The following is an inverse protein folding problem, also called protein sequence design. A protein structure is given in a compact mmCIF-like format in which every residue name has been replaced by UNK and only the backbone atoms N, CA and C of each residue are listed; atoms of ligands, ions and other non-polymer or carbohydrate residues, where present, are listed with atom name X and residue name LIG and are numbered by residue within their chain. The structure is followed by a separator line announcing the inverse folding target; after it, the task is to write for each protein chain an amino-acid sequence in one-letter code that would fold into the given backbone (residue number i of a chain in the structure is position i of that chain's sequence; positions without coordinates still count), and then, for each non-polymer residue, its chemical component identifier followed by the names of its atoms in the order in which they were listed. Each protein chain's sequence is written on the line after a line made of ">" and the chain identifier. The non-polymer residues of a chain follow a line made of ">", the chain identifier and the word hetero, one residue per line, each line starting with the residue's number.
data_IF_486260720001
#
_entry.id   IF_486260720001
#
_cell.length_a   1.000
_cell.length_b   1.000
_cell.length_c   1.000
_cell.angle_alpha   90.00
_cell.angle_beta   90.00
_cell.angle_gamma   90.00
#
_symmetry.space_group_name_H-M   'P 1'
#
loop_
_entity.id
_entity.type
_entity.pdbx_description
1 polymer ?
#
# COMPACT_ATOMS: atom_id res chain seq x y z
N UNK A 1 8.39 24.99 -37.80
CA UNK A 1 8.27 25.17 -36.33
C UNK A 1 7.11 25.04 -35.12
N UNK A 2 6.82 23.91 -34.60
CA UNK A 2 5.98 23.43 -34.13
C UNK A 2 6.03 24.40 -32.41
N UNK A 3 5.30 25.07 -31.97
CA UNK A 3 5.55 25.58 -30.40
C UNK A 3 4.79 23.97 -29.85
N UNK A 4 5.50 24.19 -28.59
CA UNK A 4 5.57 22.81 -27.87
C UNK A 4 3.97 23.11 -27.14
N UNK A 5 2.90 22.22 -27.28
CA UNK A 5 1.61 22.21 -26.55
C UNK A 5 1.92 22.17 -24.54
N UNK A 6 1.31 23.45 -24.30
CA UNK A 6 1.60 23.78 -22.94
C UNK A 6 0.63 22.70 -22.43
N UNK A 7 1.02 22.52 -21.13
CA UNK A 7 -0.09 21.31 -20.75
C UNK A 7 -0.77 22.48 -19.85
N UNK A 8 -2.60 21.95 -19.58
CA UNK A 8 -3.06 22.85 -18.72
C UNK A 8 -2.32 23.10 -17.19
N UNK A 9 -3.05 24.46 -17.06
CA UNK A 9 -2.64 24.95 -16.14
C UNK A 9 -3.05 24.53 -15.01
N UNK A 10 -2.09 23.89 -13.65
CA UNK A 10 -2.80 23.27 -12.64
C UNK A 10 -3.73 23.82 -11.44
N UNK A 11 -4.76 23.33 -11.60
CA UNK A 11 -5.89 24.13 -10.99
C UNK A 11 -5.72 24.76 -9.64
N UNK A 12 -6.33 26.04 -9.54
CA UNK A 12 -6.12 26.96 -8.84
C UNK A 12 -6.94 25.95 -6.97
N UNK A 13 -6.06 26.76 -5.98
CA UNK A 13 -6.71 26.52 -5.05
C UNK A 13 -7.72 26.14 -4.50
N UNK A 14 -9.04 27.50 -5.01
CA UNK A 14 -10.01 27.91 -4.86
C UNK A 14 -10.91 27.15 -6.06
N UNK A 15 -10.14 26.26 -6.65
CA UNK A 15 -10.95 25.29 -7.78
C UNK A 15 -10.96 23.74 -6.98
N UNK A 16 -9.77 24.03 -6.13
CA UNK A 16 -9.34 22.33 -5.59
C UNK A 16 -10.51 22.24 -4.30
N UNK A 17 -10.71 23.47 -3.56
CA UNK A 17 -11.56 23.56 -2.69
C UNK A 17 -13.08 23.50 -2.99
N UNK A 18 -13.19 24.18 -4.11
CA UNK A 18 -15.12 23.92 -4.51
C UNK A 18 -14.74 22.06 -5.36
N UNK A 19 -14.03 21.54 -5.98
CA UNK A 19 -14.03 20.49 -6.28
C UNK A 19 -14.04 19.44 -4.72
N UNK A 20 -13.26 19.48 -3.62
CA UNK A 20 -13.54 18.61 -2.54
C UNK A 20 -14.63 19.22 -1.79
N UNK A 21 -15.23 20.21 -1.93
CA UNK A 21 -16.73 20.47 -0.54
C UNK A 21 -17.25 19.85 -1.61
N UNK A 22 -17.73 19.65 -3.08
CA UNK A 22 -18.44 19.02 -3.93
C UNK A 22 -18.55 17.25 -3.86
N UNK A 23 -16.79 16.64 -4.09
CA UNK A 23 -16.83 15.53 -3.77
C UNK A 23 -17.19 15.09 -1.72
N UNK A 24 -17.30 15.96 -0.86
CA UNK A 24 -17.10 15.17 0.19
C UNK A 24 -19.14 15.42 0.30
N UNK A 25 -19.58 16.22 -0.26
CA UNK A 25 -21.25 16.27 -0.40
C UNK A 25 -21.75 15.27 -1.05
N UNK A 26 -21.16 14.64 -2.08
CA UNK A 26 -21.60 13.00 -3.12
C UNK A 26 -20.97 12.08 -2.02
N UNK A 27 -20.06 12.52 -1.17
CA UNK A 27 -19.57 11.44 -0.11
C UNK A 27 -20.48 11.27 0.93
N UNK A 28 -20.73 11.94 1.28
CA UNK A 28 -22.17 12.09 2.89
C UNK A 28 -23.07 11.55 2.16
N UNK A 29 -24.19 12.05 0.63
CA UNK A 29 -24.98 11.44 0.00
C UNK A 29 -25.37 9.92 -0.18
N UNK A 30 -23.36 9.44 -0.46
CA UNK A 30 -23.61 8.24 -1.46
C UNK A 30 -23.88 6.98 -0.76
N UNK A 31 -24.88 6.01 -1.21
CA UNK A 31 -25.47 4.96 -0.34
C UNK A 31 -23.94 4.25 -0.81
N UNK A 32 -24.02 3.30 0.17
CA UNK A 32 -23.39 2.00 0.07
C UNK A 32 -22.68 1.36 -1.27
N UNK A 33 -24.04 1.22 -1.98
CA UNK A 33 -23.25 0.49 -3.34
C UNK A 33 -23.27 1.19 -4.55
N UNK A 34 -22.94 2.73 -3.90
CA UNK A 34 -22.10 3.71 -4.78
C UNK A 34 -20.44 4.06 -4.37
N UNK A 35 -20.60 3.59 -3.24
CA UNK A 35 -19.51 3.75 -2.46
C UNK A 35 -18.14 3.64 -3.02
N UNK A 36 -18.00 2.21 -3.75
CA UNK A 36 -16.72 2.02 -4.00
C UNK A 36 -16.66 2.70 -5.55
N UNK A 37 -17.19 2.64 -6.31
CA UNK A 37 -17.37 3.35 -7.69
C UNK A 37 -17.27 4.94 -7.31
N UNK A 38 -17.59 5.56 -6.27
CA UNK A 38 -17.06 7.23 -5.86
C UNK A 38 -15.74 7.29 -5.40
N UNK A 39 -15.25 5.98 -4.58
CA UNK A 39 -14.11 5.94 -4.14
C UNK A 39 -12.51 5.83 -5.22
N UNK A 40 -12.76 5.72 -6.43
CA UNK A 40 -11.79 5.47 -7.51
C UNK A 40 -11.52 6.66 -8.11
N UNK A 41 -12.25 7.85 -8.11
CA UNK A 41 -11.89 9.14 -7.68
C UNK A 41 -11.63 10.67 -6.70
N UNK A 42 -12.53 10.24 -5.83
CA UNK A 42 -12.75 10.97 -4.46
C UNK A 42 -11.42 10.57 -3.86
N UNK A 43 -10.60 9.72 -3.49
CA UNK A 43 -9.64 9.16 -2.49
C UNK A 43 -8.49 9.57 -3.39
N UNK A 44 -8.24 9.25 -4.45
CA UNK A 44 -6.68 9.81 -4.97
C UNK A 44 -6.96 10.99 -5.15
N UNK A 45 -7.81 12.05 -5.42
CA UNK A 45 -7.90 13.52 -5.61
C UNK A 45 -7.74 13.87 -4.59
N UNK A 46 -8.22 13.43 -2.96
CA UNK A 46 -8.17 14.22 -2.01
C UNK A 46 -6.69 13.67 -1.06
N UNK A 47 -6.17 12.38 -1.74
CA UNK A 47 -4.89 12.38 -1.38
C UNK A 47 -3.73 13.40 -1.80
N UNK A 48 -3.88 14.13 -3.47
CA UNK A 48 -2.73 14.50 -4.17
C UNK A 48 -2.86 15.88 -3.84
N UNK A 49 -4.43 16.37 -3.18
CA UNK A 49 -4.66 18.00 -2.57
C UNK A 49 -3.50 17.85 -0.99
N UNK A 50 -3.27 17.54 -0.68
CA UNK A 50 -2.41 17.36 0.22
C UNK A 50 -1.14 18.29 -0.09
N UNK A 51 -0.68 17.86 -1.29
CA UNK A 51 0.12 18.53 -2.10
C UNK A 51 0.24 20.04 -1.91
N UNK A 52 -1.17 21.08 -1.83
CA UNK A 52 -1.48 21.98 -1.37
C UNK A 52 -0.78 23.15 -0.80
N UNK A 53 -0.76 23.93 -0.53
CA UNK A 53 -0.22 24.89 0.50
C UNK A 53 -1.39 25.47 1.11
N UNK A 54 -2.46 25.55 0.59
CA UNK A 54 -3.67 26.11 1.24
C UNK A 54 -3.93 25.13 2.60
N UNK A 55 -4.52 25.94 3.24
CA UNK A 55 -4.91 25.40 4.98
C UNK A 55 -6.67 24.41 4.85
N UNK A 56 -6.99 25.19 4.10
CA UNK A 56 -8.12 24.83 4.01
C UNK A 56 -8.44 23.74 3.09
N UNK A 57 -7.81 23.70 2.11
CA UNK A 57 -7.80 22.37 0.98
C UNK A 57 -6.94 21.68 1.93
N UNK A 58 -6.04 21.57 2.53
CA UNK A 58 -5.71 20.15 3.22
C UNK A 58 -6.61 19.62 4.49
N UNK A 59 -7.71 20.94 5.20
CA UNK A 59 -8.22 20.54 6.03
C UNK A 59 -9.89 19.78 5.30
N UNK A 60 -10.01 20.44 4.57
CA UNK A 60 -10.89 19.28 4.00
C UNK A 60 -10.40 18.29 2.98
N UNK A 61 -9.42 17.86 2.18
CA UNK A 61 -8.89 16.83 2.34
C UNK A 61 -9.05 15.45 3.65
N UNK A 62 -8.32 16.00 4.83
CA UNK A 62 -8.49 15.17 5.69
C UNK A 62 -9.90 15.06 6.46
N UNK A 63 -10.94 15.61 6.09
CA UNK A 63 -12.27 15.69 6.83
C UNK A 63 -12.78 14.52 5.26
N UNK A 64 -12.73 14.84 3.91
CA UNK A 64 -13.14 13.38 3.58
C UNK A 64 -12.47 12.16 3.74
N UNK A 65 -11.23 11.98 4.11
CA UNK A 65 -10.38 10.90 4.08
C UNK A 65 -10.75 10.29 5.87
N UNK A 66 -11.22 11.10 6.78
CA UNK A 66 -12.16 10.46 7.68
C UNK A 66 -13.36 10.50 7.84
N UNK A 67 -14.12 10.72 6.66
CA UNK A 67 -15.18 10.15 6.16
C UNK A 67 -15.11 9.06 5.40
N UNK A 68 -14.31 8.40 4.68
CA UNK A 68 -13.84 7.50 3.64
C UNK A 68 -13.61 6.09 4.89
N UNK A 69 -12.43 6.60 5.87
CA UNK A 69 -11.93 5.67 6.83
C UNK A 69 -13.19 5.64 7.69
N UNK A 70 -13.93 5.98 8.40
CA UNK A 70 -15.28 5.44 8.77
C UNK A 70 -16.40 4.23 8.06
N UNK A 71 -16.49 4.84 6.66
CA UNK A 71 -17.73 3.72 6.16
C UNK A 71 -16.82 2.78 5.49
N UNK A 72 -15.08 2.38 5.37
CA UNK A 72 -14.64 1.33 4.91
C UNK A 72 -13.71 0.29 5.45
N UNK A 73 -13.82 0.98 7.30
CA UNK A 73 -13.08 0.88 8.36
C UNK A 73 -13.30 -0.88 8.41
N UNK A 74 -14.75 -1.22 8.72
CA UNK A 74 -15.86 -2.62 8.72
C UNK A 74 -16.22 -2.94 7.99
N UNK A 75 -15.67 -2.15 6.46
CA UNK A 75 -16.09 -3.15 5.56
C UNK A 75 -15.00 -3.76 4.66
N UNK A 76 -14.42 -4.63 4.68
CA UNK A 76 -13.64 -5.45 3.48
C UNK A 76 -14.23 -5.44 2.10
N UNK A 77 -15.06 -5.68 2.03
CA UNK A 77 -15.75 -5.66 0.68
C UNK A 77 -16.18 -4.55 -0.07
N UNK A 78 -15.61 -3.67 0.45
CA UNK A 78 -15.76 -2.03 -0.62
C UNK A 78 -14.15 -2.18 -1.27
N UNK A 79 -14.17 -2.29 -2.23
CA UNK A 79 -12.81 -2.10 -3.15
C UNK A 79 -12.49 -0.55 -2.69
N UNK A 80 -10.70 -0.75 -2.93
CA UNK A 80 -9.94 0.72 -2.98
C UNK A 80 -9.15 1.28 -4.48
N UNK A 81 -8.99 1.86 -5.05
CA UNK A 81 -8.36 1.69 -5.87
C UNK A 81 -6.47 2.04 -5.93
N UNK A 82 -6.39 0.31 -5.66
CA UNK A 82 -5.43 0.22 -5.69
C UNK A 82 -3.78 0.53 -6.71
N UNK A 83 -4.41 0.51 -7.98
CA UNK A 83 -3.33 0.62 -9.11
C UNK A 83 -3.61 2.51 -9.12
N UNK A 84 -4.57 3.17 -8.92
CA UNK A 84 -4.07 4.78 -8.97
C UNK A 84 -3.64 5.23 -7.94
N UNK A 85 -3.75 4.31 -6.44
CA UNK A 85 -2.74 4.93 -4.83
C UNK A 85 -1.82 4.57 -5.52
N UNK A 86 -1.10 3.60 -5.82
CA UNK A 86 0.25 2.69 -6.37
C UNK A 86 0.73 3.89 -7.53
N UNK A 87 0.18 4.51 -8.35
CA UNK A 87 0.74 5.22 -9.14
C UNK A 87 1.24 6.85 -8.47
N UNK A 88 -0.07 7.23 -8.16
CA UNK A 88 0.44 8.47 -6.94
C UNK A 88 1.58 8.25 -6.24
N UNK A 89 1.40 7.29 -5.34
CA UNK A 89 2.71 7.16 -4.77
C UNK A 89 4.35 6.83 -5.04
N UNK A 90 4.38 6.22 -6.48
CA UNK A 90 5.48 5.97 -7.24
C UNK A 90 5.45 7.30 -8.36
N UNK A 91 4.85 8.40 -8.58
CA UNK A 91 4.95 9.35 -8.92
C UNK A 91 6.36 10.42 -8.54
N UNK A 92 7.22 10.57 -9.67
CA UNK A 92 8.32 11.71 -9.14
C UNK A 92 7.83 12.58 -8.28
N UNK A 93 7.17 13.56 -8.73
CA UNK A 93 6.89 14.62 -8.40
C UNK A 93 5.72 14.93 -7.10
N UNK A 94 5.24 13.67 -6.91
CA UNK A 94 4.45 13.25 -5.10
C UNK A 94 5.60 13.71 -4.18
N UNK A 95 4.90 14.81 -3.51
CA UNK A 95 5.53 15.59 -2.04
C UNK A 95 5.66 14.39 -1.11
N UNK A 96 6.45 14.47 0.14
CA UNK A 96 6.46 13.69 1.24
C UNK A 96 4.64 13.15 1.93
N UNK A 97 3.97 14.38 1.80
CA UNK A 97 3.38 14.27 2.86
C UNK A 97 2.14 14.02 1.41
N UNK A 98 1.87 13.62 0.59
CA UNK A 98 1.16 13.19 0.27
C UNK A 98 1.71 11.45 -0.27
N UNK A 99 3.02 11.24 -0.04
CA UNK A 99 3.36 9.81 -0.28
C UNK A 99 2.74 8.98 0.92
N UNK A 100 2.62 9.85 2.35
CA UNK A 100 2.29 9.08 3.70
C UNK A 100 1.30 8.98 3.82
N UNK A 101 0.15 10.05 3.38
CA UNK A 101 -0.59 9.30 2.94
C UNK A 101 -1.08 8.25 2.35
N UNK A 102 -0.83 8.20 1.41
CA UNK A 102 -0.91 7.51 0.18
C UNK A 102 -0.25 5.96 1.07
N UNK A 103 0.27 5.65 1.72
CA UNK A 103 1.02 4.25 1.58
C UNK A 103 -0.19 3.68 2.66
N UNK A 104 -0.55 4.54 3.54
CA UNK A 104 -1.77 3.98 4.27
C UNK A 104 -2.68 3.30 3.78
N UNK A 105 -3.38 4.39 2.59
CA UNK A 105 -4.32 3.82 1.80
C UNK A 105 -3.76 2.62 1.03
N UNK A 106 -2.65 2.25 0.38
CA UNK A 106 -2.19 1.48 -0.38
C UNK A 106 -2.19 -0.30 0.68
N UNK A 107 -1.65 0.08 1.82
CA UNK A 107 -2.24 -1.19 2.85
C UNK A 107 -3.32 -1.56 2.90
N UNK A 108 -4.24 -0.55 2.84
CA UNK A 108 -5.71 -1.12 3.37
C UNK A 108 -6.29 -1.52 1.75
N UNK A 109 -6.02 -0.91 0.63
CA UNK A 109 -6.12 -1.25 -0.21
C UNK A 109 -5.70 -2.70 -1.12
N UNK A 110 -4.60 -3.27 -0.87
CA UNK A 110 -3.99 -4.40 -1.21
C UNK A 110 -4.27 -5.60 -0.32
N UNK A 111 -4.90 -5.16 0.82
CA UNK A 111 -5.68 -6.03 1.97
C UNK A 111 -6.62 -6.43 0.77
N UNK A 112 -7.56 -5.71 0.78
CA UNK A 112 -8.95 -6.31 0.30
C UNK A 112 -9.04 -6.77 -1.20
N UNK A 113 -7.89 -7.17 -2.03
CA UNK A 113 -7.42 -7.51 -3.07
C UNK A 113 -8.05 -9.02 -3.09
N UNK A 114 -8.39 -9.81 -4.00
CA UNK A 114 -7.97 -11.06 -4.16
C UNK A 114 -6.86 -11.90 -4.46
N UNK A 115 -6.27 -13.44 -3.83
CA UNK A 115 -5.08 -13.88 -3.62
C UNK A 115 -4.33 -13.43 -5.20
N UNK A 116 -5.01 -13.77 -6.26
CA UNK A 116 -4.46 -13.67 -7.34
C UNK A 116 -3.96 -12.46 -7.90
N UNK A 117 -4.52 -11.12 -7.75
CA UNK A 117 -4.25 -9.63 -8.47
C UNK A 117 -3.18 -9.46 -6.92
N UNK A 118 -3.56 -9.95 -5.80
CA UNK A 118 -1.79 -9.72 -5.06
C UNK A 118 -0.73 -10.57 -5.63
N UNK A 119 -0.63 -11.60 -5.95
CA UNK A 119 0.19 -12.43 -6.60
C UNK A 119 0.53 -11.12 -7.55
N UNK A 120 -0.17 -10.60 -8.47
CA UNK A 120 0.20 -10.48 -9.71
C UNK A 120 0.71 -8.75 -9.46
N UNK A 121 0.24 -7.80 -8.82
CA UNK A 121 1.25 -7.20 -7.86
C UNK A 121 2.10 -6.81 -7.09
N UNK A 122 2.30 -8.28 -6.39
CA UNK A 122 3.33 -7.87 -5.75
C UNK A 122 5.05 -8.11 -6.05
N UNK A 123 5.31 -8.42 -7.38
CA UNK A 123 6.52 -7.96 -7.65
C UNK A 123 6.58 -6.60 -8.14
N UNK A 124 5.66 -5.84 -8.66
CA UNK A 124 5.71 -4.38 -8.61
C UNK A 124 6.02 -3.67 -7.96
N UNK A 125 5.62 -3.85 -6.71
CA UNK A 125 5.64 -3.12 -5.71
C UNK A 125 7.37 -3.55 -5.02
N UNK A 126 8.42 -4.47 -5.46
CA UNK A 126 9.40 -3.93 -4.90
C UNK A 126 10.40 -3.06 -6.37
N UNK A 127 10.39 -2.64 -6.89
CA UNK A 127 10.58 -1.63 -8.02
C UNK A 127 10.92 -0.53 -7.05
N UNK A 128 12.11 -0.38 -7.57
CA UNK A 128 12.98 1.10 -6.31
C UNK A 128 12.62 0.86 -5.05
N UNK A 129 12.28 -0.19 -4.28
CA UNK A 129 12.44 -0.41 -2.87
C UNK A 129 13.13 0.15 -2.24
N UNK A 130 14.64 -0.60 -2.64
CA UNK A 130 15.60 0.16 -2.23
C UNK A 130 16.14 1.94 -2.09
N UNK A 131 14.96 2.31 -2.83
CA UNK A 131 15.28 3.95 -2.68
C UNK A 131 13.92 4.76 -1.93
N UNK A 132 13.07 3.88 -1.50
CA UNK A 132 12.09 4.08 -0.68
C UNK A 132 12.15 4.30 1.26
N UNK A 133 12.07 5.32 1.46
CA UNK A 133 11.61 5.42 2.84
C UNK A 133 11.43 3.97 3.91
N UNK A 134 12.45 4.14 4.81
CA UNK A 134 12.40 2.52 5.51
C UNK A 134 11.28 2.01 6.29
N UNK A 135 10.74 3.33 6.84
CA UNK A 135 9.26 2.89 7.30
C UNK A 135 8.03 2.72 6.36
N UNK A 136 8.10 3.45 5.11
CA UNK A 136 7.18 2.84 4.05
C UNK A 136 7.42 1.32 3.25
N UNK A 137 9.11 1.22 3.16
CA UNK A 137 9.75 0.13 2.97
C UNK A 137 9.19 -1.41 3.53
N UNK A 138 9.10 -0.86 4.76
CA UNK A 138 8.52 -2.24 5.60
C UNK A 138 7.33 -2.60 5.42
N UNK A 139 6.40 -1.33 5.25
CA UNK A 139 4.81 -1.47 4.80
C UNK A 139 4.98 -2.68 3.35
N UNK A 140 5.63 -1.92 2.75
CA UNK A 140 5.61 -2.78 1.25
C UNK A 140 5.93 -4.32 1.53
N UNK A 141 6.92 -4.40 1.95
CA UNK A 141 7.94 -5.87 2.10
C UNK A 141 6.94 -6.56 3.15
N UNK A 142 6.29 -6.42 3.77
CA UNK A 142 5.88 -7.16 4.45
C UNK A 142 4.06 -7.47 3.61
N UNK A 143 3.75 -6.31 2.76
CA UNK A 143 2.47 -6.59 1.84
C UNK A 143 2.88 -7.67 0.76
N UNK A 144 3.96 -7.70 0.27
CA UNK A 144 4.71 -8.71 -0.63
C UNK A 144 5.30 -9.81 -0.39
N UNK A 145 5.61 -9.70 1.21
CA UNK A 145 5.94 -11.33 1.60
C UNK A 145 4.47 -11.98 2.35
N UNK A 146 3.65 -11.59 2.36
CA UNK A 146 2.31 -11.48 2.76
C UNK A 146 1.18 -12.38 1.21
N UNK A 147 1.34 -11.85 0.06
CA UNK A 147 0.99 -11.83 -0.97
C UNK A 147 1.83 -13.36 -1.77
N UNK A 148 3.23 -13.64 -1.30
CA UNK A 148 4.01 -14.73 -1.92
C UNK A 148 2.85 -15.73 -0.70
N UNK A 149 2.88 -15.75 0.23
CA UNK A 149 2.23 -16.38 0.92
C UNK A 149 0.93 -17.27 0.98
N UNK A 150 -0.06 -16.22 0.64
CA UNK A 150 -1.46 -16.74 0.30
C UNK A 150 -1.35 -17.44 -1.46
N UNK A 151 -0.42 -16.75 -1.92
CA UNK A 151 -0.17 -16.97 -3.71
C UNK A 151 0.23 -18.77 -3.91
N UNK A 152 0.82 -19.05 -2.61
CA UNK A 152 1.56 -20.58 -3.06
C UNK A 152 0.75 -21.75 -3.24
N UNK A 153 -0.28 -21.79 -3.39
CA UNK A 153 -1.30 -22.49 -3.14
C UNK A 153 -1.39 -23.32 -4.80
N UNK A 154 -1.00 -22.40 -5.99
CA UNK A 154 -0.54 -22.82 -6.70
C UNK A 154 0.21 -22.44 -7.89
N UNK A 155 0.90 -23.09 -8.70
CA UNK A 155 2.18 -22.56 -9.01
C UNK A 155 2.64 -21.24 -9.63
N UNK A 156 3.40 -20.72 -9.39
CA UNK A 156 3.43 -19.32 -9.52
C UNK A 156 3.63 -19.16 -11.06
N UNK A 157 2.87 -18.05 -12.06
CA UNK A 157 2.64 -17.92 -13.29
C UNK A 157 4.62 -17.45 -13.86
N UNK A 158 4.51 -18.12 -14.79
CA UNK A 158 6.18 -17.71 -15.65
C UNK A 158 6.39 -16.68 -15.50
N UNK A 159 5.21 -15.26 -15.69
CA UNK A 159 5.31 -13.71 -16.31
C UNK A 159 5.83 -13.16 -14.57
N UNK A 160 4.98 -13.75 -13.70
CA UNK A 160 5.57 -13.34 -12.14
C UNK A 160 6.49 -13.91 -11.85
N UNK A 161 6.96 -14.65 -12.14
CA UNK A 161 8.61 -15.46 -11.90
C UNK A 161 9.27 -14.67 -12.43
N UNK A 162 9.50 -14.28 -13.83
CA UNK A 162 10.36 -13.29 -14.45
C UNK A 162 10.14 -11.96 -14.19
N UNK A 163 9.03 -11.32 -13.40
CA UNK A 163 8.91 -10.03 -12.80
C UNK A 163 10.12 -10.16 -11.44
N UNK A 164 10.09 -11.36 -10.41
CA UNK A 164 10.60 -11.40 -9.16
C UNK A 164 12.23 -11.61 -9.14
N UNK A 165 12.02 -12.36 -11.36
CA UNK A 165 13.88 -12.57 -11.54
C UNK A 165 14.83 -10.98 -12.10
N UNK A 166 13.40 -10.42 -12.46
CA UNK A 166 14.46 -9.11 -12.75
C UNK A 166 15.20 -8.11 -11.41
N UNK A 167 14.46 -8.21 -10.73
CA UNK A 167 14.90 -7.59 -9.34
C UNK A 167 15.67 -8.50 -8.64
N UNK A 168 16.10 -9.48 -8.45
CA UNK A 168 16.94 -10.43 -7.97
C UNK A 168 18.22 -10.08 -7.41
N UNK A 169 18.88 -9.24 -9.13
CA UNK A 169 20.39 -8.75 -8.85
C UNK A 169 20.53 -7.46 -9.08
N UNK A 170 19.37 -6.89 -8.40
CA UNK A 170 19.85 -5.46 -7.55
C UNK A 170 20.07 -5.33 -6.32
N UNK A 171 19.85 -3.98 -6.13
CA UNK A 171 19.82 -3.67 -4.34
C UNK A 171 17.95 -3.49 -4.34
N UNK A 172 17.37 -3.70 -4.79
CA UNK A 172 15.66 -3.79 -4.22
C UNK A 172 16.00 -5.18 -3.99
N UNK A 173 16.52 -6.09 -4.92
CA UNK A 173 16.79 -8.17 -4.71
C UNK A 173 16.95 -8.55 -3.27
N UNK A 174 18.05 -7.40 -2.78
CA UNK A 174 18.97 -7.04 -2.09
C UNK A 174 18.07 -7.12 -0.41
N UNK A 175 17.31 -5.92 -0.48
CA UNK A 175 16.64 -5.37 0.48
C UNK A 175 15.60 -6.43 0.50
N UNK A 176 14.57 -6.59 -0.71
CA UNK A 176 14.09 -7.81 0.03
C UNK A 176 14.53 -9.00 0.41
N UNK A 177 15.78 -9.68 0.11
CA UNK A 177 16.42 -11.08 0.47
C UNK A 177 16.80 -11.29 1.64
N UNK A 178 16.98 -9.86 1.95
CA UNK A 178 17.46 -9.44 3.76
C UNK A 178 15.79 -9.33 4.21
N UNK A 179 15.03 -8.94 3.81
CA UNK A 179 13.77 -8.92 4.41
C UNK A 179 13.42 -10.32 4.78
N UNK A 180 13.15 -11.33 3.76
CA UNK A 180 13.03 -12.66 3.46
C UNK A 180 13.55 -13.03 5.05
N UNK A 181 15.33 -12.89 4.77
CA UNK A 181 15.64 -13.73 6.09
C UNK A 181 15.56 -13.63 7.71
N UNK A 182 15.14 -11.96 7.51
CA UNK A 182 14.70 -11.51 8.82
C UNK A 182 13.44 -12.16 9.17
N UNK A 183 12.27 -12.62 8.21
CA UNK A 183 11.35 -13.16 8.38
C UNK A 183 10.99 -14.30 8.57
N UNK A 184 12.18 -15.47 8.11
CA UNK A 184 12.15 -16.63 8.43
C UNK A 184 12.68 -17.01 9.87
N UNK A 185 13.76 -15.78 9.98
CA UNK A 185 14.35 -15.99 11.23
C UNK A 185 13.64 -15.75 12.77
N UNK A 186 12.70 -14.54 12.14
CA UNK A 186 11.67 -14.31 13.38
C UNK A 186 10.79 -15.62 13.76
N UNK A 187 10.87 -15.80 15.63
CA UNK A 187 10.23 -16.69 16.19
C UNK A 187 9.49 -15.97 17.00
N UNK A 188 8.22 -16.15 17.49
CA UNK A 188 7.28 -15.67 17.90
C UNK A 188 7.87 -15.33 19.53
N UNK A 189 8.08 -14.78 20.89
CA UNK A 189 8.80 -14.51 22.02
C UNK A 189 8.14 -15.49 22.68
N UNK A 190 8.39 -16.41 23.50
CA UNK A 190 7.60 -17.35 23.93
C UNK A 190 6.74 -17.05 25.44
N UNK A 191 6.76 -15.55 26.17
CA UNK A 191 5.97 -15.36 27.19
C UNK A 191 7.08 -13.31 27.03
N UNK A 192 5.76 -12.71 26.73
CA UNK A 192 5.56 -11.39 26.62
C UNK A 192 7.19 -10.28 27.25
N UNK A 193 7.87 -9.94 25.88
CA UNK A 193 8.60 -9.07 26.25
C UNK A 193 9.86 -9.27 26.31
N UNK A 194 10.36 -10.16 24.76
CA UNK A 194 11.70 -9.73 23.98
C UNK A 194 12.00 -10.26 23.11
N UNK A 195 13.23 -9.94 22.74
CA UNK A 195 14.01 -10.02 21.17
C UNK A 195 13.42 -11.64 21.06
N UNK A 196 12.92 -11.63 19.38
CA UNK A 196 13.23 -12.85 19.28
C UNK A 196 14.81 -13.32 19.04
N UNK A 197 15.13 -14.14 19.59
CA UNK A 197 16.57 -15.10 19.30
C UNK A 197 16.74 -14.46 17.78
N UNK A 198 18.40 -14.49 18.10
CA UNK A 198 18.78 -13.99 16.16
C UNK A 198 18.49 -12.33 15.74
N UNK A 199 17.17 -11.82 16.24
CA UNK A 199 16.90 -10.45 15.67
C UNK A 199 17.33 -9.23 16.53
N UNK A 200 18.01 -8.06 15.82
CA UNK A 200 17.53 -6.92 16.69
C UNK A 200 16.64 -6.50 17.09
N UNK A 201 15.92 -5.70 17.77
CA UNK A 201 14.42 -4.92 17.49
C UNK A 201 13.78 -4.43 17.02
N UNK A 202 14.81 -3.18 15.72
CA UNK A 202 14.49 -3.26 14.67
C UNK A 202 14.29 -3.96 13.29
N UNK A 203 15.00 -4.81 13.05
CA UNK A 203 14.38 -6.39 12.19
C UNK A 203 13.40 -6.88 12.68
N UNK A 204 12.82 -7.27 13.59
CA UNK A 204 11.96 -7.54 14.79
C UNK A 204 10.30 -6.97 14.37
N UNK A 205 10.97 -5.37 14.52
CA UNK A 205 9.65 -4.90 14.41
C UNK A 205 9.68 -4.66 12.75
N UNK A 206 10.75 -4.46 12.28
CA UNK A 206 10.49 -4.34 10.24
C UNK A 206 9.43 -5.96 9.92
N UNK A 207 9.67 -7.14 10.63
CA UNK A 207 8.81 -8.00 9.97
C UNK A 207 7.69 -7.64 10.28
N UNK A 208 7.03 -7.38 12.28
CA UNK A 208 5.47 -7.51 12.76
C UNK A 208 5.03 -6.19 12.35
N UNK A 209 5.86 -5.39 12.03
CA UNK A 209 5.30 -3.93 12.15
C UNK A 209 4.96 -3.35 13.46
N UNK A 210 3.14 -2.98 13.56
CA UNK A 210 2.78 -2.40 14.84
C UNK A 210 2.15 -3.79 15.74
N UNK A 211 1.73 -5.04 15.01
CA UNK A 211 1.13 -5.50 15.78
C UNK A 211 2.20 -7.41 15.64
N UNK A 212 2.24 -7.74 16.79
CA UNK A 212 3.33 -9.21 16.69
C UNK A 212 2.51 -9.86 15.89
N UNK A 213 3.22 -10.88 15.03
CA UNK A 213 3.12 -12.11 14.44
C UNK A 213 2.66 -12.99 15.09
N UNK A 214 1.27 -13.72 15.24
CA UNK A 214 0.91 -15.35 16.16
C UNK A 214 1.01 -15.94 14.95
N UNK A 215 1.28 -17.35 15.58
CA UNK A 215 1.27 -18.53 15.43
C UNK A 215 1.34 -18.80 14.19
N UNK A 216 -0.13 -18.50 13.94
CA UNK A 216 -1.03 -19.09 12.15
C UNK A 216 -0.73 -18.28 11.54
N UNK A 217 -0.54 -16.82 11.74
CA UNK A 217 0.06 -15.61 10.46
C UNK A 217 1.21 -15.95 10.10
N UNK A 218 1.92 -16.57 11.10
CA UNK A 218 3.70 -16.57 10.63
C UNK A 218 3.89 -17.88 9.81
N UNK A 219 2.90 -18.75 9.73
CA UNK A 219 2.99 -20.20 9.35
C UNK A 219 2.42 -20.06 8.51
N UNK A 220 1.36 -18.97 8.08
CA UNK A 220 0.89 -18.69 6.53
C UNK A 220 2.01 -18.03 5.57
N UNK A 221 2.97 -17.40 6.47
CA UNK A 221 3.84 -16.32 5.54
C UNK A 221 5.14 -17.12 5.34
N UNK A 222 5.38 -18.35 6.32
CA UNK A 222 6.90 -18.89 6.12
C UNK A 222 6.96 -20.23 5.55
N UNK A 223 5.39 -20.95 5.25
CA UNK A 223 4.92 -21.81 4.93
C UNK A 223 4.13 -22.24 4.10
N UNK A 224 4.78 -22.66 2.82
CA UNK A 224 3.53 -22.57 1.67
C UNK A 224 2.48 -23.60 1.96
N UNK A 225 1.51 -23.24 2.01
CA UNK A 225 0.53 -24.35 2.31
C UNK A 225 0.43 -25.23 1.23
N UNK A 226 0.82 -26.42 1.32
CA UNK A 226 0.66 -27.52 0.91
C UNK A 226 -0.68 -28.04 0.95
N UNK A 227 -1.83 -27.82 0.36
CA UNK A 227 -3.10 -28.39 0.28
C UNK A 227 -2.74 -29.93 0.53
N UNK A 228 -2.68 -31.11 1.26
CA UNK A 228 -3.02 -32.17 1.29
C UNK A 228 -3.83 -33.01 0.00
N UNK A 229 -3.65 -33.16 -0.25
CA UNK A 229 -3.89 -34.11 -1.46
C UNK A 229 -4.57 -35.30 -1.43
#
# INVERSE_FOLDING_TARGET
>A
MAEPSAAPPAPTDAEREDALDRMLTRLALAEDARLAPLLVRVLPYAITSFASTSTSVRKLAMEILSHINKRVKHRPEISLPMLDLWKIYTESASTSIVRNFCIVYIEMAFERLPSEEKGNIAPDLLINISKVPAQHQGIILRLVSKAIGECNTRKVDDNIALKYRSISGSDDGLVFADFCFHTILYQTPSQGIGCPAGLSVAQADRVTGKLPLKGDTLASRKVPQVQKI
#
